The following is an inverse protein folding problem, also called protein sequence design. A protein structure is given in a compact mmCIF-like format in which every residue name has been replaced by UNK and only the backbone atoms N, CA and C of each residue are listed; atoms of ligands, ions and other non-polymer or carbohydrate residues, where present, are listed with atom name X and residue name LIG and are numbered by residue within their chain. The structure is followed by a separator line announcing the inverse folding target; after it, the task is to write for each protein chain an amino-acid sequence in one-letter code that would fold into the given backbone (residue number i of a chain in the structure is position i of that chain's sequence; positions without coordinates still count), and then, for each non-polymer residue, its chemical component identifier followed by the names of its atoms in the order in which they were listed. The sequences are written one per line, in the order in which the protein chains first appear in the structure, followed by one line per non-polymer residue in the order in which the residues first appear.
data_IF_295787243545
#
_entry.id   IF_295787243545
#
_cell.length_a   1.000
_cell.length_b   1.000
_cell.length_c   1.000
_cell.angle_alpha   90.00
_cell.angle_beta   90.00
_cell.angle_gamma   90.00
#
_symmetry.space_group_name_H-M   'P 1'
#
loop_
_entity.id
_entity.type
_entity.pdbx_description
1 polymer ?
#
# COMPACT_ATOMS: atom_id res chain seq x y z
N UNK A 1 6.47 -20.28 -15.96
CA UNK A 1 6.78 -21.01 -14.67
C UNK A 1 5.67 -20.23 -13.63
N UNK A 2 5.21 -21.24 -13.06
CA UNK A 2 4.38 -20.58 -11.70
C UNK A 2 5.51 -19.88 -10.88
N UNK A 3 5.60 -18.49 -10.70
CA UNK A 3 6.28 -17.51 -9.59
C UNK A 3 5.33 -18.08 -8.15
N UNK A 4 6.02 -18.53 -7.09
CA UNK A 4 5.49 -19.01 -5.44
C UNK A 4 5.21 -17.58 -4.89
N UNK A 5 4.46 -17.00 -4.56
CA UNK A 5 4.35 -15.92 -3.97
C UNK A 5 5.42 -16.06 -2.37
N UNK A 6 5.84 -14.70 -2.56
CA UNK A 6 6.59 -15.06 -0.92
C UNK A 6 5.48 -14.41 0.38
N UNK A 7 4.51 -13.63 0.41
CA UNK A 7 3.56 -13.55 1.28
C UNK A 7 2.38 -14.00 0.61
N UNK A 8 1.44 -14.65 1.11
CA UNK A 8 -0.07 -15.36 -0.14
C UNK A 8 -1.36 -14.99 1.13
N UNK A 9 -1.70 -14.12 1.16
CA UNK A 9 -3.01 -13.88 2.48
C UNK A 9 -4.09 -14.71 1.60
N UNK A 10 -4.99 -14.92 2.24
CA UNK A 10 -6.53 -15.91 1.19
C UNK A 10 -7.35 -15.97 2.29
N UNK A 11 -8.51 -15.25 2.16
CA UNK A 11 -10.08 -14.76 2.62
C UNK A 11 -9.45 -14.20 3.82
N UNK A 12 -8.83 -13.57 4.17
CA UNK A 12 -8.53 -13.19 5.57
C UNK A 12 -9.63 -12.17 5.67
N UNK A 13 -10.22 -12.37 7.29
CA UNK A 13 -11.17 -11.43 7.57
C UNK A 13 -10.63 -11.10 8.93
N UNK A 14 -10.69 -9.83 9.22
CA UNK A 14 -10.42 -9.14 10.60
C UNK A 14 -11.75 -8.36 11.39
N UNK A 15 -11.67 -8.38 12.50
CA UNK A 15 -12.84 -8.16 13.28
C UNK A 15 -12.44 -7.27 14.27
N UNK A 16 -12.50 -6.20 14.64
CA UNK A 16 -12.43 -5.08 15.92
C UNK A 16 -13.51 -5.22 16.49
N UNK A 17 -13.61 -5.00 18.04
CA UNK A 17 -14.53 -5.04 19.27
C UNK A 17 -14.19 -3.73 19.51
N UNK A 18 -15.56 -2.83 19.47
CA UNK A 18 -15.57 -1.30 19.95
C UNK A 18 -16.97 -1.27 20.42
N UNK A 19 -16.85 -1.04 21.63
CA UNK A 19 -17.89 -0.49 22.42
C UNK A 19 -19.12 -1.98 22.53
N UNK A 20 -18.65 -2.97 22.97
CA UNK A 20 -19.44 -4.55 22.19
C UNK A 20 -19.97 -4.80 20.96
N UNK A 21 -19.71 -4.03 19.92
CA UNK A 21 -20.18 -3.82 18.72
C UNK A 21 -18.99 -4.58 18.10
N UNK A 22 -19.19 -5.42 17.12
CA UNK A 22 -18.33 -6.10 15.75
C UNK A 22 -18.32 -5.04 14.69
N UNK A 23 -16.93 -4.76 14.60
CA UNK A 23 -16.74 -3.74 13.25
C UNK A 23 -16.17 -5.10 12.20
N UNK A 24 -16.14 -5.08 10.91
CA UNK A 24 -15.87 -6.14 9.90
C UNK A 24 -15.09 -5.24 8.95
N UNK A 25 -13.78 -4.83 9.75
CA UNK A 25 -12.54 -4.42 8.93
C UNK A 25 -11.93 -4.62 7.53
N UNK A 26 -11.98 -5.76 7.88
CA UNK A 26 -11.81 -6.76 6.51
C UNK A 26 -12.02 -7.64 6.16
N UNK A 27 -12.72 -8.42 4.94
CA UNK A 27 -14.15 -9.01 4.57
C UNK A 27 -13.60 -10.16 3.68
N UNK A 28 -12.99 -11.19 3.35
CA UNK A 28 -12.54 -11.98 3.17
C UNK A 28 -11.32 -11.46 1.69
N UNK A 29 -10.33 -11.16 2.58
CA UNK A 29 -9.58 -10.08 1.50
C UNK A 29 -7.99 -11.28 1.09
N UNK A 30 -7.97 -11.01 -0.08
CA UNK A 30 -7.17 -12.47 -0.53
C UNK A 30 -6.26 -11.58 -1.25
N UNK A 31 -4.65 -11.70 -1.47
CA UNK A 31 -3.98 -10.63 -2.30
C UNK A 31 -2.30 -11.62 -2.32
N UNK A 32 -1.80 -11.67 -2.72
CA UNK A 32 -0.47 -12.41 -2.85
C UNK A 32 0.74 -11.27 -3.44
N UNK A 33 2.03 -11.18 -2.81
CA UNK A 33 3.22 -10.52 -2.92
C UNK A 33 4.27 -11.58 -3.43
N UNK A 34 4.98 -11.17 -4.56
CA UNK A 34 6.02 -11.57 -4.98
C UNK A 34 6.95 -11.34 -4.75
N UNK A 35 8.33 -12.29 -4.95
CA UNK A 35 9.73 -11.77 -4.62
C UNK A 35 10.52 -10.73 -5.47
N UNK A 36 10.82 -9.56 -4.79
CA UNK A 36 11.44 -8.42 -5.96
C UNK A 36 10.17 -7.70 -6.66
N UNK A 37 9.02 -7.99 -6.35
CA UNK A 37 7.76 -6.94 -6.59
C UNK A 37 7.16 -5.77 -5.75
N UNK A 38 7.32 -4.71 -6.91
CA UNK A 38 6.70 -3.51 -5.89
C UNK A 38 4.75 -3.97 -6.27
N UNK A 39 4.27 -4.03 -5.56
CA UNK A 39 3.01 -4.13 -5.05
C UNK A 39 1.94 -2.69 -4.71
N UNK A 40 1.09 -2.10 -5.13
CA UNK A 40 0.76 -1.14 -4.82
C UNK A 40 -1.05 -1.20 -4.02
N UNK A 41 -1.12 -1.02 -2.90
CA UNK A 41 -2.48 -1.22 -2.14
C UNK A 41 -3.30 -0.11 -2.22
N UNK A 42 -4.40 0.18 -3.08
CA UNK A 42 -5.07 1.61 -3.50
C UNK A 42 -6.75 1.49 -3.13
N UNK A 43 -6.76 2.98 -3.06
CA UNK A 43 -8.86 2.73 -2.08
C UNK A 43 -8.54 4.02 -1.20
N UNK A 44 -9.58 4.65 -1.09
CA UNK A 44 -10.10 5.89 -0.20
C UNK A 44 -9.89 5.47 1.60
N UNK A 45 -9.69 6.55 2.21
CA UNK A 45 -9.23 6.38 3.33
C UNK A 45 -9.87 5.72 4.11
N UNK A 46 -9.79 4.78 4.98
CA UNK A 46 -10.74 3.72 5.80
C UNK A 46 -11.41 2.12 4.94
N UNK A 47 -10.53 2.54 3.91
CA UNK A 47 -11.32 1.36 3.12
C UNK A 47 -10.43 -0.33 3.77
N UNK A 48 -9.79 -0.26 4.89
CA UNK A 48 -8.52 -1.06 5.58
C UNK A 48 -7.52 -1.27 5.27
N UNK A 49 -6.78 -0.57 4.44
CA UNK A 49 -5.70 -1.17 3.79
C UNK A 49 -4.41 -1.07 4.79
N UNK A 50 -4.20 0.01 5.66
CA UNK A 50 -3.58 -0.26 7.01
C UNK A 50 -3.73 -1.37 7.72
N UNK A 51 -5.14 -1.72 7.87
CA UNK A 51 -5.32 -2.70 9.17
C UNK A 51 -4.99 -4.32 8.19
N UNK A 52 -5.02 -4.25 7.12
CA UNK A 52 -4.74 -5.57 6.47
C UNK A 52 -3.21 -5.91 6.45
N UNK A 53 -2.47 -4.74 6.31
CA UNK A 53 -0.95 -4.84 6.05
C UNK A 53 -0.38 -4.89 7.27
N UNK A 54 -0.80 -4.40 8.63
CA UNK A 54 -0.38 -4.54 9.79
C UNK A 54 -0.37 -5.68 9.89
N UNK A 55 -1.04 -6.82 9.77
CA UNK A 55 -1.24 -8.20 9.77
C UNK A 55 -0.24 -8.92 9.27
N UNK A 56 0.83 -8.43 8.45
CA UNK A 56 2.00 -8.78 8.03
C UNK A 56 3.47 -9.01 8.97
N UNK A 57 2.96 -7.76 10.09
CA UNK A 57 3.64 -7.73 10.93
C UNK A 57 3.78 -7.93 12.46
N UNK A 58 2.27 -8.92 12.58
CA UNK A 58 1.50 -8.83 13.59
C UNK A 58 1.42 -7.27 14.78
N UNK A 59 0.70 -6.58 14.40
CA UNK A 59 1.01 -4.81 14.66
C UNK A 59 -0.96 -4.76 14.57
N UNK A 60 -1.82 -5.76 14.10
CA UNK A 60 -2.89 -5.10 14.62
C UNK A 60 -2.97 -4.73 16.26
N UNK A 61 -4.11 -3.50 16.32
CA UNK A 61 -4.52 -2.80 17.83
C UNK A 61 -5.07 -4.28 18.45
N UNK A 62 -4.95 -4.01 19.40
CA UNK A 62 -5.12 -5.36 20.92
C UNK A 62 -6.57 -5.49 20.57
N UNK A 63 -7.36 -4.48 20.29
CA UNK A 63 -8.76 -4.39 20.43
C UNK A 63 -9.30 -5.59 18.58
N UNK A 64 -8.58 -5.79 17.63
CA UNK A 64 -8.47 -5.97 16.88
C UNK A 64 -8.31 -8.12 16.62
N UNK A 65 -8.69 -8.77 15.66
CA UNK A 65 -8.51 -9.92 15.76
C UNK A 65 -8.58 -10.32 13.86
N UNK A 66 -7.33 -11.11 13.76
CA UNK A 66 -8.02 -12.57 12.42
C UNK A 66 -8.92 -13.47 12.67
N UNK A 67 -10.12 -13.18 12.00
CA UNK A 67 -11.04 -14.07 12.32
C UNK A 67 -11.64 -15.05 11.45
N UNK A 68 -10.82 -14.90 10.10
CA UNK A 68 -10.87 -15.90 9.44
C UNK A 68 -9.62 -15.67 8.04
N UNK A 69 -9.50 -16.94 7.37
CA UNK A 69 -8.18 -16.95 5.99
C UNK A 69 -7.00 -17.27 6.31
N UNK A 70 -6.03 -17.37 6.21
CA UNK A 70 -4.97 -17.67 6.51
C UNK A 70 -3.61 -16.67 5.55
N UNK A 71 -2.90 -16.40 6.47
CA UNK A 71 -1.40 -15.69 5.66
C UNK A 71 -0.34 -16.11 5.77
N UNK A 72 -0.12 -17.11 4.60
CA UNK A 72 1.48 -17.34 4.42
C UNK A 72 2.29 -16.77 4.25
N UNK A 73 3.70 -16.56 4.54
CA UNK A 73 4.76 -16.50 4.63
C UNK A 73 5.99 -17.52 4.66
N UNK A 74 6.44 -17.43 3.51
CA UNK A 74 7.47 -18.54 3.16
C UNK A 74 6.91 -19.78 3.50
N UNK A 75 5.47 -20.21 3.34
CA UNK A 75 5.21 -21.57 3.50
C UNK A 75 4.24 -21.74 4.81
N UNK A 76 4.81 -20.48 5.82
CA UNK A 76 4.60 -21.01 7.23
C UNK A 76 3.41 -19.84 7.89
N UNK A 77 2.12 -20.40 8.46
CA UNK A 77 0.74 -19.63 8.55
C UNK A 77 1.08 -18.39 9.77
N UNK A 78 1.60 -16.97 9.30
CA UNK A 78 1.57 -16.11 10.25
C UNK A 78 0.48 -15.93 11.42
N UNK A 79 -0.71 -16.36 10.67
CA UNK A 79 -1.95 -16.31 11.63
C UNK A 79 -1.73 -17.19 13.32
N UNK A 80 -0.77 -17.88 13.10
CA UNK A 80 -0.34 -18.84 14.26
C UNK A 80 0.69 -18.87 15.38
N UNK A 81 1.98 -17.18 14.57
CA UNK A 81 2.47 -17.00 14.95
C UNK A 81 2.50 -16.56 16.45
N UNK A 82 3.30 -17.17 17.52
CA UNK A 82 3.66 -16.25 18.58
C UNK A 82 4.52 -14.91 19.08
N UNK A 83 4.81 -14.33 19.84
CA UNK A 83 5.54 -13.10 19.94
C UNK A 83 7.10 -13.59 19.64
N UNK A 84 7.89 -14.93 20.17
CA UNK A 84 8.86 -15.34 19.48
C UNK A 84 9.35 -15.30 17.97
N UNK A 85 7.62 -16.05 17.42
CA UNK A 85 7.87 -16.07 15.95
C UNK A 85 8.03 -14.75 15.28
N UNK A 86 7.35 -13.48 16.13
CA UNK A 86 7.37 -12.29 15.45
C UNK A 86 8.24 -11.38 15.74
N UNK A 87 9.47 -11.84 16.57
CA UNK A 87 10.74 -11.32 17.05
C UNK A 87 11.63 -11.88 16.11
N UNK A 88 11.55 -12.91 15.07
CA UNK A 88 12.05 -13.30 14.33
C UNK A 88 11.72 -12.60 12.62
N UNK A 89 11.29 -12.10 12.76
CA UNK A 89 10.59 -11.48 11.53
C UNK A 89 10.26 -10.01 11.49
N UNK A 90 9.73 -9.13 12.28
CA UNK A 90 9.56 -7.45 12.54
C UNK A 90 11.17 -7.29 12.48
N UNK A 91 11.09 -6.26 11.30
CA UNK A 91 12.39 -5.53 10.73
C UNK A 91 13.15 -6.04 10.27
N UNK A 92 13.85 -7.43 10.70
CA UNK A 92 14.24 -8.61 9.89
C UNK A 92 14.36 -9.08 8.73
N UNK A 93 13.03 -9.22 8.43
CA UNK A 93 12.15 -10.04 7.49
C UNK A 93 11.35 -8.90 6.64
N UNK A 94 10.64 -8.47 7.38
CA UNK A 94 9.75 -7.46 6.96
C UNK A 94 9.59 -6.25 7.79
N UNK A 95 9.78 -5.19 7.11
CA UNK A 95 9.91 -3.86 7.91
C UNK A 95 9.00 -2.71 7.46
N UNK A 96 8.52 -2.06 8.27
CA UNK A 96 7.34 -1.38 8.18
C UNK A 96 7.21 0.54 8.25
N UNK A 97 7.09 1.63 7.36
CA UNK A 97 7.34 2.93 7.11
C UNK A 97 5.74 2.82 7.66
N UNK A 98 5.28 3.67 9.05
CA UNK A 98 4.22 3.95 9.19
C UNK A 98 4.34 5.52 8.76
N UNK A 99 2.99 6.16 8.53
CA UNK A 99 2.06 7.21 7.67
C UNK A 99 3.03 8.69 8.34
N UNK A 100 2.91 8.41 9.76
CA UNK A 100 3.51 9.97 10.71
C UNK A 100 5.18 9.48 10.88
N UNK A 101 5.72 9.79 9.89
CA UNK A 101 6.97 10.20 10.72
C UNK A 101 7.50 10.82 11.88
N UNK A 102 6.36 11.26 12.24
CA UNK A 102 6.59 11.95 13.31
C UNK A 102 6.30 11.69 14.77
N UNK A 103 5.88 10.63 14.81
CA UNK A 103 5.09 9.45 15.69
C UNK A 103 6.28 8.16 15.65
N UNK A 104 6.73 8.30 14.73
CA UNK A 104 7.88 6.74 14.32
C UNK A 104 9.17 7.23 15.39
N UNK A 105 9.47 8.29 15.03
CA UNK A 105 10.94 9.07 15.63
C UNK A 105 10.81 9.26 17.33
N UNK A 106 11.81 8.43 17.99
CA UNK A 106 11.87 9.60 19.72
C UNK A 106 12.56 10.67 19.46
N UNK A 107 11.63 11.27 20.17
CA UNK A 107 12.02 13.37 20.12
C UNK A 107 13.25 13.45 20.80
N UNK A 108 13.74 12.51 21.76
CA UNK A 108 14.32 12.75 22.79
C UNK A 108 15.81 11.82 22.55
N UNK A 109 16.07 10.97 21.51
CA UNK A 109 16.84 9.88 21.41
C UNK A 109 17.77 11.00 19.53
N UNK A 110 19.46 11.31 19.75
CA UNK A 110 19.46 11.61 18.48
C UNK A 110 19.32 10.42 17.48
N UNK A 111 19.13 11.21 15.94
CA UNK A 111 18.71 10.31 14.91
C UNK A 111 19.86 9.31 14.48
N UNK A 112 20.96 9.52 14.52
CA UNK A 112 22.14 8.48 14.27
C UNK A 112 22.24 7.02 15.49
N UNK A 113 21.65 7.63 16.37
CA UNK A 113 21.08 6.45 17.75
C UNK A 113 20.08 5.65 17.55
N UNK A 114 19.20 6.44 16.54
CA UNK A 114 17.80 5.34 16.41
C UNK A 114 18.26 4.22 14.87
N UNK A 115 18.83 5.07 14.01
CA UNK A 115 19.23 4.14 13.08
C UNK A 115 20.47 2.91 13.52
N UNK A 116 21.51 3.19 14.59
CA UNK A 116 22.46 2.66 14.97
C UNK A 116 21.80 1.53 15.83
N UNK A 117 20.90 1.90 16.58
CA UNK A 117 20.19 0.58 17.54
C UNK A 117 19.24 -0.15 16.60
N UNK A 118 18.67 0.08 15.27
CA UNK A 118 18.39 -0.96 14.54
C UNK A 118 19.17 -2.01 13.62
N UNK A 119 20.40 -1.36 13.38
CA UNK A 119 21.59 -1.91 13.23
C UNK A 119 22.10 -3.37 14.19
N UNK A 120 22.18 -3.08 15.16
CA UNK A 120 22.60 -3.55 16.34
C UNK A 120 21.67 -4.44 16.36
N UNK A 121 20.58 -4.35 16.49
CA UNK A 121 19.66 -5.21 17.12
C UNK A 121 19.57 -6.24 15.85
N UNK A 122 19.43 -6.25 14.34
CA UNK A 122 19.00 -6.46 13.39
C UNK A 122 20.22 -7.31 12.41
N UNK A 123 21.42 -6.59 12.55
CA UNK A 123 22.78 -6.94 12.01
C UNK A 123 24.24 -7.75 12.40
N UNK A 124 23.67 -7.41 14.13
CA UNK A 124 24.84 -8.03 14.93
C UNK A 124 26.12 -7.18 15.00
N UNK A 125 26.04 -5.99 14.08
CA UNK A 125 27.21 -4.84 14.24
C UNK A 125 26.99 -4.41 15.56
N UNK A 126 28.08 -2.95 16.29
CA UNK A 126 28.02 -2.96 17.98
C UNK A 126 29.24 -2.09 17.46
N UNK A 127 28.93 -0.96 18.33
CA UNK A 127 30.02 0.47 18.84
C UNK A 127 30.16 0.84 17.56
N UNK A 128 31.44 1.50 17.19
CA UNK A 128 31.59 2.00 15.88
C UNK A 128 31.59 1.43 14.60
N UNK A 129 31.39 0.32 14.78
CA UNK A 129 31.35 -0.39 13.65
C UNK A 129 29.30 -0.18 13.45
N UNK A 130 28.81 -0.42 14.26
CA UNK A 130 27.18 0.10 14.10
C UNK A 130 27.18 1.43 13.45
N UNK A 131 27.77 2.30 14.43
CA UNK A 131 28.01 3.97 14.23
C UNK A 131 28.36 4.28 12.69
N UNK A 132 29.67 3.83 12.31
CA UNK A 132 29.80 4.02 10.64
C UNK A 132 28.86 3.25 9.63
N UNK A 133 27.72 2.02 9.78
CA UNK A 133 26.66 2.34 9.26
C UNK A 133 25.92 3.12 8.89
N UNK A 134 25.26 2.97 10.64
CA UNK A 134 24.29 4.46 10.81
C UNK A 134 24.43 5.42 9.73
N UNK A 135 25.64 6.17 9.76
CA UNK A 135 26.45 7.13 9.14
C UNK A 135 26.31 6.89 7.18
N UNK A 136 26.79 5.89 6.95
CA UNK A 136 26.52 5.29 5.55
C UNK A 136 25.25 5.47 5.19
N UNK A 137 24.24 4.87 6.10
CA UNK A 137 22.61 4.74 5.73
C UNK A 137 21.96 6.09 5.53
N UNK A 138 22.36 7.10 6.37
CA UNK A 138 21.99 8.89 6.52
C UNK A 138 22.47 9.29 5.47
N UNK A 139 23.39 8.80 4.62
CA UNK A 139 24.48 9.26 3.63
C UNK A 139 23.33 8.58 1.96
N UNK A 140 23.67 7.47 2.39
CA UNK A 140 22.36 6.61 1.24
C UNK A 140 20.73 7.37 1.14
N UNK A 141 19.90 7.33 2.09
CA UNK A 141 18.80 7.89 2.05
C UNK A 141 19.08 9.57 1.66
N UNK A 142 20.26 10.11 1.13
CA UNK A 142 20.46 11.50 0.89
C UNK A 142 19.85 12.67 1.56
N UNK A 143 20.62 12.54 3.42
CA UNK A 143 20.99 13.34 4.32
C UNK A 143 22.18 13.98 3.96
N UNK A 144 22.72 14.86 3.68
CA UNK A 144 23.40 16.14 3.64
C UNK A 144 24.46 16.08 4.94
N UNK A 145 25.70 16.05 5.05
CA UNK A 145 26.83 15.89 6.26
C UNK A 145 25.92 15.21 7.39
N UNK A 146 26.40 13.91 7.11
CA UNK A 146 25.72 12.43 7.53
C UNK A 146 26.19 12.69 9.14
N UNK A 147 27.54 12.82 8.91
CA UNK A 147 28.16 12.75 10.07
C UNK A 147 27.81 13.94 11.46
N UNK A 148 28.08 15.08 10.99
CA UNK A 148 26.88 16.00 11.88
C UNK A 148 25.35 15.89 11.76
N UNK A 149 24.87 15.46 11.49
CA UNK A 149 23.35 14.62 11.08
C UNK A 149 23.39 13.77 11.84
N UNK A 150 23.96 12.82 12.29
CA UNK A 150 24.25 11.60 13.30
C UNK A 150 23.76 12.12 14.34
N UNK A 151 24.53 13.12 15.33
CA UNK A 151 24.35 13.80 16.33
C UNK A 151 23.29 14.57 17.02
N UNK A 152 22.59 14.79 15.59
CA UNK A 152 21.22 15.85 15.81
C UNK A 152 19.83 15.20 16.44
N UNK A 153 18.49 16.10 16.59
CA UNK A 153 17.94 15.62 16.85
C UNK A 153 16.37 15.82 16.19
N UNK A 154 15.44 14.45 16.25
CA UNK A 154 14.54 14.75 14.99
C UNK A 154 13.60 16.29 15.21
N UNK A 155 13.87 17.59 15.95
CA UNK A 155 13.37 18.44 16.01
C UNK A 155 13.72 19.14 14.72
N UNK A 156 15.38 18.90 14.84
CA UNK A 156 16.41 19.87 13.44
C UNK A 156 16.18 19.16 12.43
N UNK A 157 15.21 18.31 11.86
CA UNK A 157 14.98 18.20 10.44
C UNK A 157 13.94 18.08 10.00
N UNK A 158 14.14 18.70 8.94
CA UNK A 158 12.42 19.07 7.81
C UNK A 158 11.53 17.74 7.74
N UNK A 159 9.94 18.01 7.20
CA UNK A 159 9.45 16.93 7.21
C UNK A 159 10.09 15.71 6.03
N UNK A 160 10.27 16.08 5.40
CA UNK A 160 11.59 15.32 4.56
C UNK A 160 12.16 14.47 4.48
N UNK A 161 13.10 15.29 5.56
CA UNK A 161 14.65 14.40 6.18
C UNK A 161 14.39 13.83 7.59
N UNK A 162 12.83 14.03 8.02
CA UNK A 162 12.84 13.02 8.88
C UNK A 162 11.81 11.71 8.35
N UNK A 163 11.33 11.78 7.10
CA UNK A 163 10.87 10.69 6.16
C UNK A 163 12.14 10.03 5.57
N UNK A 164 12.96 10.40 5.42
CA UNK A 164 14.33 9.78 4.64
C UNK A 164 14.34 8.89 5.96
N UNK A 165 15.00 9.12 7.61
CA UNK A 165 15.29 8.74 8.66
C UNK A 165 14.56 7.46 8.54
N UNK A 166 13.33 7.88 8.98
CA UNK A 166 12.02 6.68 9.02
C UNK A 166 12.53 5.67 7.82
N UNK A 167 12.16 5.45 6.98
CA UNK A 167 13.30 4.73 5.78
C UNK A 167 14.03 4.25 5.84
N UNK A 168 15.61 4.83 6.53
CA UNK A 168 16.77 4.78 6.47
C UNK A 168 16.37 3.57 7.70
N UNK A 169 15.93 3.71 8.92
CA UNK A 169 15.74 3.01 9.97
C UNK A 169 15.10 1.69 9.48
N UNK A 170 14.36 1.43 8.43
CA UNK A 170 13.89 0.35 8.00
C UNK A 170 14.10 -0.57 7.13
N UNK A 171 15.57 0.18 6.46
CA UNK A 171 15.95 0.02 5.29
C UNK A 171 17.59 -0.77 5.56
N UNK A 172 18.03 -0.31 6.94
CA UNK A 172 18.84 -0.43 7.32
C UNK A 172 18.99 -1.85 8.61
N UNK A 173 17.64 -2.77 8.13
CA UNK A 173 17.74 -4.13 8.51
C UNK A 173 18.23 -4.77 7.91
N UNK A 174 18.31 -4.48 6.15
CA UNK A 174 17.98 -4.91 4.88
C UNK A 174 16.86 -6.26 4.83
N UNK A 175 15.18 -5.42 4.84
CA UNK A 175 14.27 -6.39 4.99
C UNK A 175 14.50 -7.24 3.69
N UNK A 176 13.24 -8.36 3.61
CA UNK A 176 13.24 -9.28 2.35
C UNK A 176 11.73 -8.55 1.90
N UNK A 177 11.14 -7.44 3.03
CA UNK A 177 9.69 -6.98 2.27
C UNK A 177 9.89 -5.64 3.10
N UNK A 178 9.50 -4.99 2.56
CA UNK A 178 9.06 -3.43 2.65
C UNK A 178 7.85 -2.80 2.71
N UNK A 179 7.04 -2.45 3.57
CA UNK A 179 6.12 -1.70 3.98
C UNK A 179 5.64 -0.35 3.96
N UNK A 180 5.67 0.15 2.92
CA UNK A 180 5.31 1.77 2.93
C UNK A 180 3.66 2.33 3.02
N UNK A 181 3.29 2.94 4.49
CA UNK A 181 1.56 2.96 4.26
C UNK A 181 1.97 4.62 4.62
N UNK A 182 1.63 4.96 3.27
CA UNK A 182 1.31 6.39 2.69
C UNK A 182 2.77 7.31 3.14
N UNK A 183 3.65 6.74 2.38
CA UNK A 183 5.26 7.13 2.62
C UNK A 183 5.18 8.63 2.29
N UNK A 184 4.53 9.29 1.62
CA UNK A 184 4.69 10.56 1.18
C UNK A 184 3.57 11.40 1.65
N UNK A 185 2.18 11.34 2.42
CA UNK A 185 1.64 11.99 3.03
C UNK A 185 2.05 13.38 3.55
N UNK A 186 1.55 14.69 3.43
CA UNK A 186 1.30 16.11 4.20
C UNK A 186 3.05 16.29 3.69
N UNK A 187 3.61 15.97 2.23
CA UNK A 187 4.78 16.27 1.80
C UNK A 187 4.74 17.05 0.55
N UNK A 188 5.69 17.75 0.03
CA UNK A 188 5.11 18.97 -1.15
C UNK A 188 5.87 17.81 -2.26
N UNK A 189 4.93 17.74 -4.02
CA UNK A 189 5.25 16.95 -4.95
C UNK A 189 6.60 16.97 -5.10
N UNK A 190 7.45 18.17 -4.92
CA UNK A 190 8.98 17.01 -5.39
C UNK A 190 9.69 16.39 -4.27
N UNK A 191 9.16 16.88 -2.89
CA UNK A 191 9.51 16.02 -2.05
C UNK A 191 9.01 14.49 -2.06
N UNK A 192 7.78 14.19 -2.42
CA UNK A 192 7.05 13.16 -2.53
C UNK A 192 8.12 12.16 -3.72
N UNK A 193 8.15 12.82 -4.81
CA UNK A 193 8.74 12.28 -6.06
C UNK A 193 10.24 11.48 -5.66
N UNK A 194 10.92 12.93 -5.11
CA UNK A 194 12.15 12.27 -4.44
C UNK A 194 12.16 11.15 -3.41
N UNK A 195 11.14 10.74 -2.30
CA UNK A 195 11.26 9.80 -1.50
C UNK A 195 10.71 8.77 -2.26
N UNK A 196 9.85 8.26 -3.56
CA UNK A 196 9.54 7.37 -4.29
C UNK A 196 10.64 6.76 -4.94
N UNK A 197 11.55 7.90 -5.46
CA UNK A 197 12.73 6.98 -6.47
C UNK A 197 13.86 6.62 -5.02
N UNK A 198 14.01 7.67 -3.52
CA UNK A 198 14.71 6.71 -2.62
C UNK A 198 14.59 5.29 -2.83
N UNK A 199 12.68 4.87 -2.25
CA UNK A 199 12.41 3.21 -1.97
C UNK A 199 12.67 2.55 -3.11
N UNK A 200 12.68 3.33 -4.13
CA UNK A 200 12.96 2.70 -5.60
C UNK A 200 14.65 2.23 -6.03
N UNK A 201 15.34 2.94 -5.43
CA UNK A 201 16.57 2.47 -5.11
C UNK A 201 16.96 1.74 -4.49
N UNK A 202 16.59 1.69 -2.98
CA UNK A 202 16.86 0.97 -2.34
C UNK A 202 16.33 -0.28 -2.36
N UNK A 203 14.86 -0.50 -2.80
CA UNK A 203 14.58 -1.56 -3.27
C UNK A 203 15.44 -2.43 -4.38
N UNK A 204 15.82 -1.67 -5.56
CA UNK A 204 16.88 -2.47 -6.50
C UNK A 204 18.46 -3.05 -5.66
N UNK A 205 18.60 -1.80 -4.81
CA UNK A 205 20.28 -2.42 -4.04
C UNK A 205 19.97 -3.64 -3.17
N UNK A 206 19.25 -3.51 -2.55
CA UNK A 206 18.60 -3.97 -1.51
C UNK A 206 17.86 -5.63 -1.81
N UNK A 207 17.42 -5.79 -2.85
CA UNK A 207 16.81 -6.97 -3.69
C UNK A 207 15.73 -6.93 -2.71
N UNK A 208 14.75 -6.31 -2.03
CA UNK A 208 13.57 -6.29 -1.64
C UNK A 208 12.18 -6.00 -2.38
N UNK A 209 11.52 -6.48 -2.09
CA UNK A 209 10.04 -6.66 -2.40
C UNK A 209 9.42 -5.40 -1.63
N UNK A 210 8.28 -4.67 -2.27
CA UNK A 210 7.69 -3.25 -1.68
C UNK A 210 6.18 -3.38 -1.78
N UNK A 211 5.52 -2.93 -0.45
CA UNK A 211 4.32 -3.00 -0.66
C UNK A 211 3.83 -1.80 -0.49
N UNK A 212 3.61 -0.78 -1.54
CA UNK A 212 2.82 0.57 -1.23
C UNK A 212 1.32 0.27 -0.98
N UNK A 213 0.89 1.51 -0.02
CA UNK A 213 -0.28 2.10 0.14
C UNK A 213 -0.45 3.18 0.11
N UNK A 214 -1.49 3.33 -0.89
CA UNK A 214 -1.73 5.45 -0.86
C UNK A 214 -3.40 5.65 -1.40
N UNK A 215 -3.71 6.18 -1.32
CA UNK A 215 -4.58 6.71 -1.91
C UNK A 215 -4.66 7.35 -3.11
N UNK A 216 -3.66 7.62 -3.46
CA UNK A 216 -3.10 8.67 -5.09
C UNK A 216 -2.31 7.36 -6.22
N UNK A 217 -3.84 7.43 -6.73
CA UNK A 217 -3.17 6.40 -8.11
C UNK A 217 -2.13 6.88 -8.86
N UNK A 218 -1.80 8.53 -8.83
CA UNK A 218 -0.66 8.78 -9.79
C UNK A 218 0.82 8.58 -9.40
N UNK A 219 0.83 8.10 -8.06
CA UNK A 219 2.02 7.93 -7.57
C UNK A 219 2.45 6.42 -8.03
N UNK A 220 0.96 5.47 -7.60
CA UNK A 220 1.17 4.19 -7.94
C UNK A 220 1.79 4.13 -9.84
N UNK A 221 1.40 4.34 -10.60
CA UNK A 221 1.80 4.72 -12.15
C UNK A 221 3.26 4.91 -12.21
N UNK A 222 3.69 5.39 -11.48
CA UNK A 222 5.31 5.45 -11.57
C UNK A 222 6.33 4.52 -10.61
N UNK A 223 5.68 3.93 -9.59
CA UNK A 223 6.90 2.92 -9.02
C UNK A 223 5.80 1.44 -9.06
N UNK A 224 4.82 1.12 -8.92
CA UNK A 224 4.21 -0.10 -8.85
C UNK A 224 4.04 -0.91 -9.75
N UNK A 225 4.21 -2.41 -9.65
CA UNK A 225 3.96 -3.14 -10.68
C UNK A 225 2.65 -3.54 -11.08
N UNK A 226 2.09 -4.39 -10.17
CA UNK A 226 0.83 -4.56 -9.48
C UNK A 226 0.35 -3.69 -8.92
N UNK A 227 -1.21 -3.60 -9.05
CA UNK A 227 -2.05 -2.90 -7.95
C UNK A 227 -3.25 -3.86 -7.45
N UNK A 228 -3.62 -3.71 -6.62
CA UNK A 228 -4.63 -4.22 -5.92
C UNK A 228 -5.30 -2.61 -5.01
N UNK A 229 -6.87 -3.17 -5.88
CA UNK A 229 -7.87 -1.70 -5.77
C UNK A 229 -8.97 -2.56 -4.23
N UNK A 230 -8.45 -1.42 -3.15
CA UNK A 230 -9.24 -2.07 -1.79
C UNK A 230 -10.90 -1.06 -1.57
N UNK A 231 -11.69 -1.66 -1.09
CA UNK A 231 -12.98 -0.82 -0.68
C UNK A 231 -13.38 -1.83 0.17
N UNK A 232 -14.27 -0.62 0.94
CA UNK A 232 -14.58 -1.37 2.32
C UNK A 232 -13.80 -2.82 2.99
N UNK A 233 -13.11 -2.99 2.59
CA UNK A 233 -12.28 -4.30 3.69
C UNK A 233 -12.24 -5.20 2.78
N UNK A 234 -12.19 -5.10 1.31
CA UNK A 234 -11.99 -6.00 0.20
C UNK A 234 -11.31 -5.91 -1.11
N UNK A 235 -10.21 -6.47 -1.58
CA UNK A 235 -10.44 -6.18 -2.79
C UNK A 235 -11.29 -6.51 -3.70
N UNK A 236 -11.09 -5.50 -5.00
CA UNK A 236 -12.27 -5.37 -5.42
C UNK A 236 -11.84 -5.29 -7.36
N UNK A 237 -10.92 -4.97 -7.26
CA UNK A 237 -9.48 -5.13 -8.39
C UNK A 237 -8.78 -5.58 -8.40
N UNK A 238 -7.45 -6.15 -9.05
CA UNK A 238 -6.00 -6.46 -9.43
C UNK A 238 -5.64 -6.82 -10.46
N UNK A 239 -4.45 -6.46 -10.68
CA UNK A 239 -3.58 -6.27 -12.14
C UNK A 239 -2.49 -5.92 -12.29
N UNK A 240 -1.99 -5.69 -13.23
CA UNK A 240 -0.70 -5.17 -13.74
C UNK A 240 -0.95 -3.69 -13.40
N UNK A 241 -0.43 -2.58 -13.40
CA UNK A 241 -0.41 -0.82 -13.83
C UNK A 241 -1.13 -0.99 -14.61
N UNK A 242 -0.84 -1.28 -15.81
CA UNK A 242 -1.50 -1.14 -16.98
C UNK A 242 -3.02 -1.43 -17.59
N UNK A 243 -3.07 -2.69 -16.77
CA UNK A 243 -4.62 -3.37 -16.51
C UNK A 243 -5.64 -2.39 -15.83
N UNK A 244 -5.16 -1.88 -14.69
CA UNK A 244 -5.89 -1.01 -13.90
C UNK A 244 -5.80 0.61 -14.38
N UNK A 245 -4.76 0.76 -14.58
CA UNK A 245 -5.17 2.36 -15.42
C UNK A 245 -5.81 2.20 -16.92
N UNK A 246 -5.43 0.97 -17.89
CA UNK A 246 -6.19 1.29 -19.18
C UNK A 246 -7.18 -0.22 -19.69
N UNK A 247 -7.17 -0.54 -18.40
CA UNK A 247 -8.74 -1.70 -18.75
C UNK A 247 -9.18 -1.91 -17.65
N UNK A 248 -9.31 -1.20 -16.55
CA UNK A 248 -10.34 -1.19 -15.55
C UNK A 248 -11.52 -1.39 -15.61
N UNK A 249 -12.05 -2.68 -14.38
CA UNK A 249 -13.29 -3.09 -14.94
C UNK A 249 -14.35 -2.59 -13.97
N UNK A 250 -13.82 -2.60 -12.52
CA UNK A 250 -14.71 -2.19 -11.24
C UNK A 250 -15.37 -0.89 -11.24
N UNK A 251 -16.63 -0.35 -11.54
CA UNK A 251 -16.49 1.19 -11.48
C UNK A 251 -16.22 1.45 -9.90
N UNK A 252 -15.75 1.11 -8.77
CA UNK A 252 -14.77 1.87 -8.15
C UNK A 252 -13.46 2.72 -8.64
N UNK A 253 -13.01 1.17 -9.27
CA UNK A 253 -11.31 2.36 -10.05
C UNK A 253 -11.68 2.85 -11.09
N UNK A 254 -12.95 2.93 -11.90
CA UNK A 254 -13.11 3.99 -12.65
C UNK A 254 -13.52 5.15 -12.21
N UNK A 255 -14.16 5.26 -11.10
CA UNK A 255 -14.60 6.65 -10.09
C UNK A 255 -13.49 7.23 -9.84
N UNK A 256 -12.15 6.62 -9.39
CA UNK A 256 -10.95 6.68 -8.75
C UNK A 256 -9.88 7.01 -9.78
N UNK A 257 -10.03 6.77 -10.61
CA UNK A 257 -9.50 7.25 -12.38
C UNK A 257 -9.84 8.18 -12.66
N UNK A 258 -11.27 8.45 -12.63
CA UNK A 258 -12.10 10.04 -12.95
C UNK A 258 -11.69 10.91 -12.40
N UNK A 259 -11.24 10.83 -10.92
CA UNK A 259 -11.16 12.05 -9.91
C UNK A 259 -9.14 12.01 -9.74
N UNK A 260 -8.24 11.50 -11.44
CA UNK A 260 -7.26 11.91 -10.90
C UNK A 260 -6.92 13.46 -11.98
N UNK A 261 -6.05 14.41 -11.01
CA UNK A 261 -6.01 15.92 -11.48
C UNK A 261 -5.60 16.00 -13.03
N UNK A 262 -5.09 15.28 -13.64
CA UNK A 262 -4.12 14.74 -14.65
C UNK A 262 -5.25 14.68 -15.75
N UNK A 263 -6.49 13.99 -15.75
CA UNK A 263 -7.72 13.97 -16.35
C UNK A 263 -8.69 15.11 -16.30
N UNK A 264 -8.47 16.36 -15.71
CA UNK A 264 -9.41 16.83 -15.40
C UNK A 264 -9.15 17.99 -16.71
N UNK A 265 -10.40 18.48 -17.00
CA UNK A 265 -10.58 19.65 -18.15
C UNK A 265 -10.01 21.01 -17.64
N UNK A 266 -8.65 21.55 -17.67
CA UNK A 266 -8.63 23.47 -17.25
C UNK A 266 -9.59 23.90 -16.75
N UNK A 267 -10.18 24.32 -15.54
CA UNK A 267 -11.74 25.07 -15.21
C UNK A 267 -12.74 24.31 -14.84
N UNK A 268 -12.85 22.75 -14.97
CA UNK A 268 -13.91 22.37 -14.54
C UNK A 268 -13.79 21.51 -13.51
N UNK A 269 -14.27 21.54 -12.11
CA UNK A 269 -14.48 20.95 -11.07
C UNK A 269 -14.19 19.37 -11.53
N UNK A 270 -12.71 18.67 -10.66
CA UNK A 270 -13.02 17.30 -10.33
C UNK A 270 -13.86 15.92 -10.26
N UNK A 271 -14.18 15.40 -10.89
CA UNK A 271 -15.26 14.46 -10.50
C UNK A 271 -14.83 14.03 -9.45
N UNK A 272 -15.50 14.08 -8.29
CA UNK A 272 -15.59 13.45 -6.80
C UNK A 272 -16.48 12.35 -6.33
N UNK A 273 -15.92 10.88 -6.20
CA UNK A 273 -16.87 9.84 -5.68
C UNK A 273 -18.24 10.16 -4.92
N UNK A 274 -18.94 10.47 -5.36
CA UNK A 274 -20.41 10.54 -4.73
C UNK A 274 -21.30 10.05 -3.50
N UNK A 275 -21.25 10.00 -2.67
CA UNK A 275 -21.86 9.45 -1.45
C UNK A 275 -20.17 9.07 -0.41
N UNK A 276 -20.79 7.76 0.54
CA UNK A 276 -20.43 7.88 1.94
C UNK A 276 -19.78 6.28 1.50
N UNK A 277 -18.68 5.48 1.87
CA UNK A 277 -18.59 4.23 2.16
C UNK A 277 -19.56 3.75 3.49
N UNK A 278 -19.46 2.41 2.94
CA UNK A 278 -20.63 1.48 3.68
C UNK A 278 -19.97 1.83 5.20
N UNK A 279 -21.20 1.45 6.11
CA UNK A 279 -20.76 1.15 7.45
C UNK A 279 -20.60 -0.32 7.97
N UNK A 280 -19.08 -0.22 8.21
CA UNK A 280 -18.65 -2.11 8.32
C UNK A 280 -19.20 -2.44 9.80
N UNK A 281 -20.04 -1.60 10.40
CA UNK A 281 -20.73 -2.19 11.41
C UNK A 281 -22.43 -2.91 10.92
N UNK A 282 -22.55 -2.77 9.73
CA UNK A 282 -23.57 -3.72 9.29
C UNK A 282 -23.25 -4.53 8.33
N UNK A 283 -23.84 -5.74 8.09
CA UNK A 283 -23.41 -6.76 7.06
C UNK A 283 -24.01 -6.19 5.81
N UNK A 284 -22.97 -6.07 4.86
CA UNK A 284 -23.16 -5.83 3.40
C UNK A 284 -23.19 -7.36 2.87
N UNK A 285 -24.63 -7.08 1.90
CA UNK A 285 -24.98 -8.57 1.40
C UNK A 285 -24.40 -8.33 -0.30
N UNK A 286 -24.64 -7.67 -0.59
CA UNK A 286 -23.89 -7.45 -2.22
C UNK A 286 -22.62 -6.57 -2.51
N UNK A 287 -22.63 -6.13 -3.77
CA UNK A 287 -21.75 -5.10 -3.60
C UNK A 287 -21.43 -4.06 -2.91
N UNK A 288 -20.11 -3.63 -2.26
CA UNK A 288 -20.02 -2.76 -0.98
C UNK A 288 -20.11 -1.30 -2.32
N UNK A 289 -20.20 -1.04 -2.93
CA UNK A 289 -20.17 -0.13 -4.36
C UNK A 289 -21.32 0.06 -4.55
N UNK A 290 -22.55 -0.64 -4.98
CA UNK A 290 -22.99 -0.42 -5.34
C UNK A 290 -24.17 0.79 -5.06
N UNK A 291 -24.09 1.43 -3.15
CA UNK A 291 -25.06 2.26 -3.37
C UNK A 291 -24.63 3.64 -4.17
N UNK A 292 -23.09 3.60 -4.33
CA UNK A 292 -22.35 4.76 -5.05
C UNK A 292 -21.94 4.27 -6.03
N UNK A 293 -22.50 3.30 -6.55
CA UNK A 293 -22.51 3.21 -8.76
C UNK A 293 -23.82 3.66 -9.06
N UNK A 294 -23.69 4.34 -9.89
CA UNK A 294 -25.14 5.26 -10.51
C UNK A 294 -26.00 4.22 -11.46
N UNK A 295 -24.53 3.29 -12.00
CA UNK A 295 -24.83 2.61 -12.95
C UNK A 295 -25.05 0.95 -12.24
N UNK A 296 -25.48 0.95 -10.94
CA UNK A 296 -25.51 -0.47 -10.42
C UNK A 296 -27.01 -1.32 -10.86
N UNK A 297 -26.45 -2.89 -10.97
CA UNK A 297 -27.26 -3.67 -11.90
C UNK A 297 -28.13 -4.39 -9.94
N UNK A 298 -29.21 -4.76 -10.05
CA UNK A 298 -29.87 -5.06 -9.27
C UNK A 298 -29.51 -6.54 -8.39
N UNK A 299 -28.73 -7.30 -8.72
CA UNK A 299 -28.05 -8.23 -8.47
C UNK A 299 -26.84 -7.57 -7.53
N UNK A 300 -25.87 -6.01 -7.98
CA UNK A 300 -24.91 -5.86 -6.72
C UNK A 300 -25.59 -5.69 -5.42
N UNK A 301 -27.03 -5.02 -5.39
CA UNK A 301 -27.61 -4.76 -3.76
C UNK A 301 -28.15 -6.32 -3.06
N UNK A 302 -27.85 -7.39 -4.15
CA UNK A 302 -28.71 -8.64 -3.08
C UNK A 302 -27.45 -10.18 -2.97
N UNK A 303 -26.15 -9.68 -4.08
CA UNK A 303 -25.10 -11.02 -4.25
C UNK A 303 -23.94 -10.11 -4.31
N UNK A 304 -22.85 -10.26 -3.38
CA UNK A 304 -21.38 -10.42 -3.87
C UNK A 304 -20.78 -10.97 -4.85
N UNK A 305 -20.20 -10.14 -6.09
CA UNK A 305 -19.80 -10.65 -7.11
C UNK A 305 -18.51 -11.31 -6.78
N UNK A 306 -18.63 -12.67 -8.11
CA UNK A 306 -17.07 -13.35 -7.38
C UNK A 306 -15.77 -12.81 -8.56
N UNK A 307 -14.84 -13.07 -8.16
CA UNK A 307 -13.59 -12.49 -8.93
C UNK A 307 -14.03 -13.23 -10.29
N UNK A 308 -14.25 -12.32 -11.24
CA UNK A 308 -14.15 -12.47 -12.60
C UNK A 308 -12.37 -12.40 -12.74
N UNK A 309 -12.06 -13.48 -13.49
CA UNK A 309 -11.02 -13.40 -14.51
C UNK A 309 -10.68 -12.25 -15.77
N UNK A 310 -10.23 -11.58 -16.20
CA UNK A 310 -10.07 -10.78 -17.61
C UNK A 310 -8.51 -10.86 -17.99
N UNK A 311 -7.79 -11.41 -17.51
CA UNK A 311 -6.81 -11.67 -18.35
C UNK A 311 -5.71 -13.08 -17.21
N UNK A 312 -4.55 -13.57 -17.88
CA UNK A 312 -4.20 -13.84 -16.65
C UNK A 312 -3.33 -13.44 -14.80
N UNK A 313 -3.33 -11.93 -14.86
CA UNK A 313 -2.93 -11.25 -14.28
C UNK A 313 -3.78 -10.02 -13.69
N UNK A 314 -4.81 -10.20 -14.00
CA UNK A 314 -5.85 -9.50 -14.26
C UNK A 314 -7.55 -9.90 -13.82
N UNK A 315 -7.88 -9.68 -12.58
CA UNK A 315 -9.27 -9.92 -12.11
C UNK A 315 -10.24 -8.94 -11.01
N UNK A 316 -11.34 -8.72 -11.67
CA UNK A 316 -12.52 -7.86 -11.19
C UNK A 316 -13.70 -8.54 -10.46
N UNK A 317 -14.17 -8.18 -9.33
CA UNK A 317 -15.35 -8.15 -8.30
C UNK A 317 -16.42 -7.20 -8.88
N UNK A 318 -17.10 -8.12 -10.15
CA UNK A 318 -18.32 -6.91 -11.01
C UNK A 318 -19.12 -8.07 -11.39
N UNK A 319 -20.36 -7.60 -11.35
CA UNK A 319 -21.21 -8.50 -12.28
C UNK A 319 -21.44 -7.74 -13.88
N UNK A 320 -20.82 -7.23 -13.69
CA UNK A 320 -20.39 -6.36 -15.59
C UNK A 320 -19.96 -7.58 -16.35
N UNK A 321 -18.89 -8.66 -16.06
CA UNK A 321 -18.46 -9.45 -16.13
C UNK A 321 -18.86 -10.70 -16.57
N UNK A 322 -19.97 -10.93 -15.93
CA UNK A 322 -21.35 -12.12 -16.07
C UNK A 322 -21.67 -11.77 -17.26
N UNK A 323 -21.62 -13.09 -18.41
CA UNK A 323 -21.75 -13.15 -19.43
C UNK A 323 -23.50 -12.77 -19.77
N UNK A 324 -24.03 -12.98 -18.84
CA UNK A 324 -25.59 -12.36 -18.80
C UNK A 324 -25.92 -10.98 -18.15
N UNK A 325 -24.66 -10.52 -18.39
CA UNK A 325 -24.69 -8.61 -17.59
C UNK A 325 -24.88 -8.47 -18.85
N UNK A 326 -25.71 -6.90 -18.49
CA UNK A 326 -25.85 -5.88 -20.44
C UNK A 326 -24.72 -5.55 -20.23
N UNK A 327 -24.29 -5.02 -21.48
CA UNK A 327 -22.97 -4.54 -22.10
C UNK A 327 -22.49 -3.18 -21.05
N UNK A 328 -22.01 -2.88 -20.21
CA UNK A 328 -21.36 -2.10 -19.93
C UNK A 328 -20.15 -1.54 -20.67
N UNK A 329 -20.62 0.41 -20.95
CA UNK A 329 -19.05 0.94 -21.72
C UNK A 329 -18.46 1.65 -20.34
N UNK A 330 -17.03 1.69 -20.62
CA UNK A 330 -16.71 2.43 -19.56
C UNK A 330 -16.45 3.77 -19.56
N UNK A 331 -16.86 4.60 -18.74
CA UNK A 331 -16.59 6.21 -18.84
C UNK A 331 -16.05 6.93 -19.74
N UNK A 332 -16.38 7.76 -20.77
CA UNK A 332 -16.02 8.34 -21.67
C UNK A 332 -14.36 9.14 -21.08
N UNK A 333 -14.34 9.32 -20.00
CA UNK A 333 -13.03 9.88 -19.42
C UNK A 333 -12.58 9.21 -19.26
N UNK A 334 -12.33 7.78 -19.11
CA UNK A 334 -11.40 7.24 -18.87
C UNK A 334 -11.08 6.34 -20.31
N UNK A 335 -12.08 6.77 -21.12
CA UNK A 335 -12.02 6.04 -22.32
C UNK A 335 -10.43 6.56 -23.10
N UNK A 336 -9.57 5.74 -23.54
CA UNK A 336 -8.33 6.35 -24.92
C UNK A 336 -7.83 7.31 -23.81
N UNK A 337 -7.30 6.41 -22.38
CA UNK A 337 -6.62 6.99 -21.34
C UNK A 337 -5.11 7.26 -21.53
N UNK A 338 -4.30 6.01 -22.64
CA UNK A 338 -3.31 6.05 -23.32
C UNK A 338 -2.80 6.64 -24.30
N UNK A 339 -3.98 7.23 -24.81
CA UNK A 339 -3.50 8.36 -25.53
C UNK A 339 -3.55 9.58 -25.00
N UNK A 340 -4.89 10.03 -23.98
CA UNK A 340 -5.11 11.28 -23.44
C UNK A 340 -3.38 11.43 -22.30
N UNK A 341 -2.84 10.30 -22.12
CA UNK A 341 -1.84 10.31 -20.99
C UNK A 341 -0.65 10.57 -22.07
N UNK A 342 -0.52 9.84 -23.25
CA UNK A 342 0.39 10.13 -23.86
C UNK A 342 0.75 11.68 -24.82
N UNK A 343 -0.22 12.26 -25.15
CA UNK A 343 -0.13 13.33 -25.19
C UNK A 343 0.18 14.36 -24.01
N UNK A 344 -0.22 14.69 -23.30
CA UNK A 344 0.29 15.02 -21.96
C UNK A 344 1.65 15.11 -21.15
N UNK A 345 2.24 13.56 -21.83
CA UNK A 345 3.53 13.12 -21.19
C UNK A 345 4.76 12.75 -22.46
N UNK A 346 4.88 13.77 -23.40
CA UNK A 346 5.82 13.90 -24.25
C UNK A 346 7.33 14.20 -24.06
N UNK A 347 7.05 14.00 -22.36
CA UNK A 347 8.79 13.52 -21.74
C UNK A 347 9.23 12.71 -21.11
N UNK A 348 8.30 11.86 -20.34
CA UNK A 348 8.22 11.46 -19.02
C UNK A 348 7.78 9.94 -18.60
N UNK A 349 7.70 9.18 -19.92
CA UNK A 349 7.41 7.50 -19.60
C UNK A 349 8.16 6.97 -19.95
N UNK A 350 9.24 7.53 -20.69
CA UNK A 350 10.84 6.91 -20.68
C UNK A 350 11.78 7.43 -20.73
N UNK A 351 12.03 6.76 -19.17
CA UNK A 351 13.46 6.79 -18.46
C UNK A 351 13.85 6.00 -17.63
#
# INVERSE_FOLDING_TARGET
MDRQPIISAKDVEITFSLRGKKLKAIRKCSLDLYDGETLAIVGESGSGKSVFTKTFVGMLDVNGKITGGSILYEGRDMTKFTEKDWLGIRGKKIAMVMQDPMTSLNPLKKIGKQIQESIEHHQGLHGEAAKKAAIEMLAKVGIPDPERRYEQYPHEFSGGMRQRVVIAIAAACRPQILICDEPTTALDVTIQAQILQLIRDLQKELGMSVIYITHDLGVVANVADRVAVMYAGQIVEYGTVEEIFYDAWHPYTWALLQALPQLGTKGEALPTIDGTPPNLFNEIKGDAFAPRNKHALAIDFVAEPPFFQVSETHAAKTWYLDPRAPKMERPHSIQNLREKMGKMGGSNFNG
#
